data_IF_267779277544
#
_entry.id   IF_267779277544
#
_cell.length_a   1.000
_cell.length_b   1.000
_cell.length_c   1.000
_cell.angle_alpha   90.00
_cell.angle_beta   90.00
_cell.angle_gamma   90.00
#
_symmetry.space_group_name_H-M   'P 1'
#
loop_
_entity.id
_entity.type
_entity.pdbx_description
1 polymer ?
#
# COMPACT_ATOMS: atom_id res chain seq x y z
N UNK A 1 -0.48 14.71 -6.37
CA UNK A 1 -1.02 13.76 -6.96
C UNK A 1 -2.57 13.03 -6.63
N UNK A 2 -3.24 13.10 -7.58
CA UNK A 2 -4.50 12.48 -7.23
C UNK A 2 -4.87 10.86 -7.35
N UNK A 3 -4.73 10.41 -6.21
CA UNK A 3 -5.35 8.82 -5.80
C UNK A 3 -6.72 8.38 -6.42
N UNK A 4 -7.62 9.05 -6.85
CA UNK A 4 -8.76 8.59 -7.63
C UNK A 4 -8.30 8.89 -9.43
N UNK A 5 -7.47 9.31 -9.38
CA UNK A 5 -6.75 9.10 -10.88
C UNK A 5 -5.51 7.88 -10.95
N UNK A 6 -5.17 7.74 -9.84
CA UNK A 6 -4.32 6.30 -10.14
C UNK A 6 -5.17 5.21 -10.36
N UNK A 7 -6.09 4.88 -8.99
CA UNK A 7 -6.79 3.68 -9.15
C UNK A 7 -7.67 4.13 -10.29
N UNK A 8 -8.23 4.18 -10.89
CA UNK A 8 -8.15 4.62 -12.57
C UNK A 8 -7.73 4.41 -13.32
N UNK A 9 -6.67 4.85 -13.62
CA UNK A 9 -5.73 4.04 -14.69
C UNK A 9 -5.21 2.87 -14.55
N UNK A 10 -5.23 2.23 -13.06
CA UNK A 10 -4.88 0.91 -12.65
C UNK A 10 -5.76 0.18 -12.93
N UNK A 11 -6.82 0.77 -12.99
CA UNK A 11 -8.31 -0.65 -12.95
C UNK A 11 -8.45 -0.53 -14.55
N UNK A 12 -8.73 0.70 -15.07
CA UNK A 12 -8.42 0.21 -16.83
C UNK A 12 -7.43 -0.52 -16.85
N UNK A 13 -6.44 -0.42 -16.74
CA UNK A 13 -5.18 -1.11 -17.68
C UNK A 13 -5.29 -2.52 -17.15
N UNK A 14 -5.99 -2.82 -15.89
CA UNK A 14 -6.11 -4.74 -15.68
C UNK A 14 -7.22 -4.88 -15.79
N UNK A 15 -8.37 -4.06 -16.64
CA UNK A 15 -9.77 -4.68 -16.79
C UNK A 15 -10.90 -4.52 -15.48
N UNK A 16 -10.35 -4.27 -14.07
CA UNK A 16 -10.92 -4.66 -13.30
C UNK A 16 -11.51 -3.20 -12.76
N UNK A 17 -12.48 -3.17 -11.23
CA UNK A 17 -13.26 -2.45 -11.18
C UNK A 17 -11.94 -1.36 -10.14
N UNK A 18 -12.45 -0.10 -9.43
CA UNK A 18 -11.20 0.90 -8.44
C UNK A 18 -11.64 0.13 -7.40
N UNK A 19 -12.79 -0.35 -7.13
CA UNK A 19 -12.75 -1.34 -5.64
C UNK A 19 -12.56 -2.05 -5.68
N UNK A 20 -11.75 -3.14 -6.27
CA UNK A 20 -11.16 -4.50 -6.65
C UNK A 20 -9.36 -3.64 -6.36
N UNK A 21 -9.34 -2.81 -6.95
CA UNK A 21 -7.49 -2.35 -7.12
C UNK A 21 -7.61 -1.92 -5.34
N UNK A 22 -8.56 -1.76 -4.54
CA UNK A 22 -8.47 -0.79 -3.35
C UNK A 22 -8.68 -2.03 -2.24
N UNK A 23 -9.22 -2.79 -2.61
CA UNK A 23 -9.57 -3.79 -1.91
C UNK A 23 -8.18 -4.89 -1.93
N UNK A 24 -7.12 -5.31 -3.20
CA UNK A 24 -6.25 -6.10 -3.36
C UNK A 24 -5.08 -5.00 -3.18
N UNK A 25 -5.15 -4.01 -2.65
CA UNK A 25 -4.10 -3.87 -2.31
C UNK A 25 -4.14 -3.38 -0.73
N UNK A 26 -4.92 -3.36 -0.17
CA UNK A 26 -5.29 -3.89 1.28
C UNK A 26 -4.67 -5.20 1.51
N UNK A 27 -5.50 -6.29 1.08
CA UNK A 27 -5.19 -7.02 0.87
C UNK A 27 -3.71 -7.75 1.46
N UNK A 28 -3.01 -6.88 0.62
CA UNK A 28 -1.25 -6.99 0.16
C UNK A 28 -0.59 -6.48 1.02
N UNK A 29 -1.03 -5.30 2.12
CA UNK A 29 -0.69 -4.84 2.70
C UNK A 29 -1.09 -5.83 4.25
N UNK A 30 -2.47 -6.13 4.39
CA UNK A 30 -3.04 -6.73 5.40
C UNK A 30 -1.66 -8.23 5.67
N UNK A 31 -1.47 -8.66 4.51
CA UNK A 31 -1.03 -9.70 4.47
C UNK A 31 0.93 -9.57 4.65
N UNK A 32 1.62 -8.82 4.23
CA UNK A 32 2.74 -8.30 4.27
C UNK A 32 2.86 -8.07 5.81
N UNK A 33 2.18 -6.95 6.66
CA UNK A 33 2.51 -6.35 7.83
C UNK A 33 1.82 -7.79 8.86
N UNK A 34 1.09 -8.91 8.40
CA UNK A 34 0.87 -9.71 9.46
C UNK A 34 1.25 -11.03 9.06
N UNK A 35 2.27 -11.21 7.72
CA UNK A 35 3.39 -11.99 7.65
C UNK A 35 4.58 -11.39 8.08
N UNK A 36 5.09 -10.92 8.39
CA UNK A 36 6.35 -9.89 8.52
C UNK A 36 7.46 -11.43 8.64
N UNK A 37 9.05 -11.66 8.20
CA UNK A 37 9.73 -12.15 8.33
C UNK A 37 10.17 -11.87 9.60
N UNK A 38 10.76 -12.66 10.37
CA UNK A 38 11.95 -12.79 11.75
C UNK A 38 13.39 -12.52 10.89
N UNK A 39 13.84 -11.11 10.14
CA UNK A 39 14.65 -11.30 9.23
C UNK A 39 15.15 -9.58 10.40
N UNK A 40 14.47 -9.21 10.89
CA UNK A 40 14.88 -7.90 11.74
C UNK A 40 14.81 -6.43 10.94
N UNK A 41 15.03 -7.18 9.73
CA UNK A 41 15.14 -5.65 8.64
C UNK A 41 13.98 -5.19 8.11
N UNK A 42 12.93 -6.39 7.39
CA UNK A 42 11.83 -5.81 6.94
C UNK A 42 10.56 -5.40 7.72
N UNK A 43 10.65 -5.88 9.10
CA UNK A 43 9.76 -4.78 10.15
C UNK A 43 10.54 -4.03 10.29
N UNK A 44 11.48 -3.45 10.41
CA UNK A 44 12.26 -2.22 10.46
C UNK A 44 11.80 -1.07 9.39
N UNK A 45 11.75 -1.87 8.01
CA UNK A 45 11.08 -0.71 7.32
C UNK A 45 9.68 -0.50 7.27
N UNK A 46 8.57 -1.54 7.59
CA UNK A 46 7.49 -1.47 7.68
C UNK A 46 7.18 -0.19 8.79
N UNK A 47 7.74 -0.53 10.21
CA UNK A 47 8.00 0.49 10.81
C UNK A 47 7.54 1.71 10.28
N UNK A 48 8.61 2.54 9.53
CA UNK A 48 9.04 3.21 8.59
C UNK A 48 7.89 4.12 8.07
N UNK A 49 6.54 3.22 8.15
CA UNK A 49 5.47 3.77 6.80
C UNK A 49 4.79 4.82 8.03
N UNK A 50 4.21 5.90 8.08
CA UNK A 50 3.67 6.71 8.78
C UNK A 50 2.25 6.22 8.52
N UNK A 51 1.31 5.37 9.50
CA UNK A 51 0.46 5.04 9.60
C UNK A 51 -0.47 5.89 10.83
N UNK A 52 -2.03 5.48 10.44
CA UNK A 52 -2.74 5.83 11.79
C UNK A 52 -2.92 4.35 12.78
N UNK A 53 -2.88 3.71 12.29
CA UNK A 53 -3.61 2.01 12.58
C UNK A 53 -2.04 1.27 12.37
N UNK A 54 -2.36 0.30 12.75
CA UNK A 54 -1.03 -0.98 12.74
C UNK A 54 -0.80 -1.35 11.60
N UNK A 55 -1.81 -1.63 10.68
CA UNK A 55 -1.15 -1.72 9.29
C UNK A 55 -1.75 -0.07 8.52
N UNK A 56 -0.69 0.36 7.70
CA UNK A 56 -1.26 1.30 6.98
C UNK A 56 -2.27 1.28 5.95
N UNK A 57 -2.70 2.39 5.31
CA UNK A 57 -3.93 2.24 4.09
C UNK A 57 -2.96 2.25 2.80
N UNK A 58 -3.59 1.86 1.54
CA UNK A 58 -3.22 2.13 0.37
C UNK A 58 -2.44 3.45 0.28
N UNK A 59 -3.37 4.28 0.78
CA UNK A 59 -2.99 5.84 0.42
C UNK A 59 -1.58 6.51 0.97
N UNK A 60 -1.63 6.09 2.94
CA UNK A 60 -0.61 6.52 3.50
C UNK A 60 0.74 5.83 3.04
N UNK A 61 0.62 4.67 2.72
CA UNK A 61 1.42 3.62 1.79
C UNK A 61 2.18 4.03 0.54
N UNK A 62 1.63 4.19 -0.34
CA UNK A 62 1.91 5.22 -1.64
C UNK A 62 2.09 6.31 -1.39
N UNK A 63 1.99 7.35 -0.32
CA UNK A 63 3.00 8.53 -0.36
C UNK A 63 3.59 8.51 0.34
N UNK A 64 4.09 7.45 1.52
CA UNK A 64 5.71 7.62 2.12
C UNK A 64 6.51 6.70 0.81
N UNK A 65 5.84 5.74 0.32
CA UNK A 65 7.04 5.49 -0.82
C UNK A 65 7.54 6.05 -2.11
N UNK A 66 6.03 7.06 -2.17
CA UNK A 66 6.87 7.97 -3.73
C UNK A 66 7.51 9.08 -3.00
N UNK A 67 7.38 9.27 -1.64
CA UNK A 67 8.45 10.49 -1.38
C UNK A 67 9.71 9.77 -1.02
N UNK A 68 10.04 8.38 -0.89
CA UNK A 68 11.07 7.13 -0.69
C UNK A 68 11.92 7.33 -2.04
N UNK A 69 11.34 7.39 -3.39
CA UNK A 69 11.77 6.95 -4.52
C UNK A 69 12.23 8.77 -5.57
N UNK A 70 12.01 9.63 -4.78
CA UNK A 70 12.64 10.37 -5.14
C UNK A 70 13.96 11.17 -5.03
#
# INVERSE_FOLDING_TARGET
MSMRKIYRKVARKNGVSIKEVKEEMQKALDYAYTNTPDDGVTEAYQKQVPSKDEIPTPYEFIRYAADKVK
#
